data_IF_561145780764
#
_entry.id   IF_561145780764
#
_cell.length_a   1.000
_cell.length_b   1.000
_cell.length_c   1.000
_cell.angle_alpha   90.00
_cell.angle_beta   90.00
_cell.angle_gamma   90.00
#
_symmetry.space_group_name_H-M   'P 1'
#
loop_
_entity.id
_entity.type
_entity.pdbx_description
1 polymer ?
#
# COMPACT_ATOMS: atom_id res chain seq x y z
N UNK A 1 -9.31 -5.57 -11.46
CA UNK A 1 -9.85 -4.80 -9.77
C UNK A 1 -8.45 -3.95 -10.38
N UNK A 2 -8.25 -2.79 -9.79
CA UNK A 2 -7.24 -1.37 -10.14
C UNK A 2 -6.60 -1.26 -8.78
N UNK A 3 -5.95 -0.85 -8.56
CA UNK A 3 -5.31 0.05 -7.46
C UNK A 3 -5.09 1.05 -7.92
N UNK A 4 -5.59 2.35 -6.69
CA UNK A 4 -5.28 3.54 -7.70
C UNK A 4 -4.46 4.11 -6.81
N UNK A 5 -3.95 3.73 -5.67
CA UNK A 5 -2.99 4.53 -4.60
C UNK A 5 -2.09 3.30 -3.37
N UNK A 6 -1.14 3.09 -3.34
CA UNK A 6 -0.68 2.97 -1.80
C UNK A 6 -0.02 3.65 -0.98
N UNK A 7 -0.88 4.01 0.42
CA UNK A 7 -0.87 5.22 1.27
C UNK A 7 -0.18 4.38 2.51
N UNK A 8 1.16 4.82 2.56
CA UNK A 8 2.06 3.81 4.08
C UNK A 8 2.06 4.67 5.15
N UNK A 9 1.25 5.16 6.27
CA UNK A 9 1.53 6.20 7.36
C UNK A 9 3.08 5.06 8.27
N UNK A 10 3.24 5.98 9.55
CA UNK A 10 4.13 5.76 10.44
C UNK A 10 3.97 6.64 11.61
N UNK A 11 3.26 5.98 12.51
CA UNK A 11 3.37 6.66 13.55
C UNK A 11 3.86 6.32 14.98
N UNK A 12 5.02 5.90 14.55
CA UNK A 12 6.11 5.41 15.24
C UNK A 12 7.55 6.82 15.67
N UNK A 13 7.66 6.79 16.78
CA UNK A 13 8.93 7.74 16.69
C UNK A 13 10.05 7.75 16.34
N UNK A 14 10.46 6.40 15.36
CA UNK A 14 11.39 5.73 14.81
C UNK A 14 10.81 6.06 12.64
N UNK A 15 12.07 6.51 12.17
CA UNK A 15 12.16 6.28 11.01
C UNK A 15 11.68 4.86 10.61
N UNK A 16 11.31 4.37 9.29
CA UNK A 16 11.48 2.92 8.96
C UNK A 16 11.31 2.62 7.34
N UNK A 17 12.22 1.78 6.98
CA UNK A 17 12.33 1.44 5.67
C UNK A 17 11.30 0.29 5.52
N UNK A 18 10.61 0.57 4.49
CA UNK A 18 9.70 -0.71 3.91
C UNK A 18 9.59 -1.23 2.45
N UNK A 19 10.00 -2.71 2.65
CA UNK A 19 9.66 -2.73 1.30
C UNK A 19 8.62 -3.54 0.86
N UNK A 20 8.11 -2.83 -0.61
CA UNK A 20 6.85 -3.02 -0.78
C UNK A 20 6.76 -3.69 -2.45
N UNK A 21 5.89 -4.75 -2.50
CA UNK A 21 6.10 -5.70 -3.44
C UNK A 21 4.77 -6.11 -3.94
N UNK A 22 4.41 -5.07 -5.30
CA UNK A 22 2.86 -5.43 -6.00
C UNK A 22 3.33 -5.82 -7.61
N UNK A 23 2.60 -6.83 -7.71
CA UNK A 23 2.88 -8.05 -8.55
C UNK A 23 1.41 -9.30 -9.38
N UNK A 24 1.48 -9.03 -10.19
CA UNK A 24 0.67 -10.13 -10.49
C UNK A 24 0.93 -11.38 -11.42
N UNK A 25 0.59 -12.17 -12.14
CA UNK A 25 0.53 -13.70 -12.53
C UNK A 25 2.00 -13.54 -12.92
N UNK A 26 1.94 -12.73 -13.63
CA UNK A 26 2.89 -12.16 -15.25
C UNK A 26 3.97 -11.43 -14.99
N UNK A 27 3.61 -10.29 -13.85
CA UNK A 27 4.77 -9.64 -14.16
C UNK A 27 5.39 -8.90 -12.29
N UNK A 28 6.17 -8.22 -12.28
CA UNK A 28 6.32 -7.42 -10.72
C UNK A 28 6.16 -6.08 -11.46
N UNK A 29 5.30 -5.16 -10.83
CA UNK A 29 5.09 -4.20 -10.66
C UNK A 29 5.94 -3.53 -9.79
N UNK A 30 6.08 -3.55 -8.93
CA UNK A 30 6.91 -2.70 -7.60
C UNK A 30 7.76 -4.13 -7.14
N UNK A 31 8.58 -3.14 -6.78
CA UNK A 31 9.71 -4.01 -5.88
C UNK A 31 10.83 -2.60 -5.09
N UNK A 32 10.40 -2.72 -4.53
CA UNK A 32 11.27 -1.20 -3.60
C UNK A 32 11.71 -0.71 -2.49
N UNK A 33 12.24 -0.55 -1.66
CA UNK A 33 12.50 -0.42 -0.52
C UNK A 33 12.32 1.47 -0.49
N UNK A 34 11.14 1.97 0.47
CA UNK A 34 10.83 3.37 0.88
C UNK A 34 11.42 3.59 2.30
N UNK A 35 11.79 4.68 2.60
CA UNK A 35 11.64 5.37 3.80
C UNK A 35 10.82 6.25 3.62
N UNK A 36 10.02 5.35 5.87
CA UNK A 36 8.99 6.64 6.25
C UNK A 36 9.85 7.40 7.02
N UNK A 37 8.96 8.33 7.08
CA UNK A 37 9.71 9.27 8.03
C UNK A 37 8.59 9.30 9.19
N UNK A 38 9.47 9.37 10.51
CA UNK A 38 9.02 9.30 11.98
C UNK A 38 7.68 10.58 11.83
N UNK A 39 6.86 9.79 13.15
CA UNK A 39 5.72 10.66 13.30
C UNK A 39 6.31 11.83 14.40
N UNK A 40 5.95 13.22 13.89
CA UNK A 40 6.63 14.58 14.26
C UNK A 40 4.87 15.11 14.96
N UNK A 41 5.45 15.60 16.63
CA UNK A 41 4.23 15.54 17.26
C UNK A 41 2.84 14.79 16.87
N UNK A 42 2.03 15.03 16.40
CA UNK A 42 0.56 14.71 16.02
C UNK A 42 0.26 14.34 14.60
N UNK A 43 1.69 14.72 14.03
CA UNK A 43 1.51 14.40 12.43
C UNK A 43 2.20 12.97 12.25
N UNK A 44 1.76 12.00 11.66
CA UNK A 44 2.21 10.84 11.32
C UNK A 44 3.38 10.91 10.00
N UNK A 45 4.33 10.29 9.76
CA UNK A 45 5.03 10.40 8.73
C UNK A 45 4.35 9.00 7.71
N UNK A 46 4.22 10.07 6.65
CA UNK A 46 3.77 9.47 5.24
C UNK A 46 3.98 8.86 4.04
N UNK A 47 3.97 8.14 3.18
CA UNK A 47 4.47 7.37 1.95
C UNK A 47 3.18 7.39 0.94
N UNK A 48 3.33 8.16 -0.17
CA UNK A 48 1.88 8.05 -1.06
C UNK A 48 2.61 7.00 -2.32
N UNK A 49 2.33 6.71 -2.91
CA UNK A 49 2.22 5.64 -4.14
C UNK A 49 1.29 5.76 -4.98
N UNK A 50 1.28 6.88 -6.09
CA UNK A 50 0.40 6.84 -7.05
C UNK A 50 0.29 6.16 -8.41
N UNK A 51 1.79 6.30 -9.28
CA UNK A 51 2.11 6.28 -10.36
C UNK A 51 1.69 4.26 -10.18
N UNK A 52 0.88 4.26 -10.60
CA UNK A 52 0.42 2.74 -10.58
C UNK A 52 -0.47 2.22 -12.31
N UNK A 53 -0.03 0.69 -12.70
CA UNK A 53 -0.95 1.14 -13.92
C UNK A 53 -2.43 1.04 -13.44
N UNK A 54 -2.99 1.48 -14.57
CA UNK A 54 -4.27 2.01 -15.23
C UNK A 54 -5.17 0.22 -15.38
N UNK A 55 -4.24 -0.56 -15.64
CA UNK A 55 -4.73 -1.58 -16.35
C UNK A 55 -5.22 -2.64 -14.85
N UNK A 56 -6.84 -3.40 -14.80
CA UNK A 56 -7.11 -4.07 -13.95
C UNK A 56 -6.46 -5.44 -14.10
N UNK A 57 -6.06 -6.10 -13.21
CA UNK A 57 -5.91 -7.63 -13.09
C UNK A 57 -6.00 -7.87 -11.40
N UNK A 58 -5.20 -9.10 -11.25
CA UNK A 58 -5.39 -9.68 -9.45
C UNK A 58 -4.20 -8.87 -9.23
N UNK A 59 -3.57 -7.97 -8.57
CA UNK A 59 -2.76 -7.71 -7.85
C UNK A 59 -2.67 -8.46 -6.38
N UNK A 60 -1.11 -8.92 -6.05
CA UNK A 60 -0.98 -8.96 -4.64
C UNK A 60 0.12 -8.19 -4.26
N UNK A 61 -0.08 -7.64 -2.89
CA UNK A 61 0.61 -6.91 -2.59
C UNK A 61 1.15 -7.01 -1.18
N UNK A 62 2.76 -7.41 -1.01
CA UNK A 62 3.38 -7.77 0.34
C UNK A 62 3.90 -6.19 0.69
N UNK A 63 4.06 -5.82 2.20
CA UNK A 63 5.11 -5.29 2.66
C UNK A 63 5.54 -5.96 4.01
N UNK A 64 7.60 -5.30 3.64
CA UNK A 64 8.13 -6.06 5.04
C UNK A 64 8.63 -4.91 5.18
N UNK A 65 8.61 -4.64 7.02
CA UNK A 65 9.76 -4.17 7.32
C UNK A 65 10.80 -4.59 8.12
N UNK A 66 10.89 -5.76 8.12
CA UNK A 66 11.87 -6.71 8.47
C UNK A 66 11.33 -8.20 8.21
N UNK A 67 12.55 -9.17 8.27
CA UNK A 67 12.13 -10.72 8.01
C UNK A 67 11.46 -11.57 8.87
N UNK A 68 10.88 -10.35 9.77
CA UNK A 68 9.70 -11.18 11.29
C UNK A 68 8.73 -10.21 10.95
N UNK A 69 8.59 -9.26 10.24
CA UNK A 69 7.59 -8.56 10.33
C UNK A 69 7.33 -8.21 8.92
N UNK A 70 6.01 -8.61 8.36
CA UNK A 70 5.93 -8.19 7.00
C UNK A 70 4.33 -9.12 7.08
N UNK A 71 3.66 -8.33 5.96
CA UNK A 71 2.17 -8.48 5.96
C UNK A 71 2.00 -8.57 4.19
N UNK A 72 0.96 -9.40 4.04
CA UNK A 72 0.69 -9.93 2.29
C UNK A 72 -1.06 -9.54 2.55
N UNK A 73 -1.08 -8.79 1.37
CA UNK A 73 -2.61 -8.40 1.19
C UNK A 73 -3.25 -8.82 0.07
N UNK A 74 -4.04 -10.06 -0.25
CA UNK A 74 -4.94 -10.52 -1.16
C UNK A 74 -5.61 -9.25 -0.94
N UNK A 75 -5.56 -8.18 -1.91
CA UNK A 75 -6.11 -7.55 -2.75
C UNK A 75 -7.57 -7.65 -3.36
N UNK A 76 -7.56 -8.95 -3.92
CA UNK A 76 -8.96 -9.34 -4.37
C UNK A 76 -10.19 -9.67 -3.41
N UNK A 77 -9.93 -10.52 -2.43
CA UNK A 77 -10.39 -10.76 -1.29
C UNK A 77 -10.61 -9.70 -0.15
N UNK A 78 -9.93 -9.25 -0.20
CA UNK A 78 -10.30 -7.87 0.90
C UNK A 78 -10.73 -6.84 -0.01
N UNK A 79 -11.60 -6.72 -0.78
CA UNK A 79 -12.40 -5.70 -1.56
C UNK A 79 -12.80 -5.79 -2.97
N UNK A 80 -14.03 -6.46 -3.34
CA UNK A 80 -14.88 -6.95 -4.36
C UNK A 80 -14.70 -5.71 -5.54
N UNK A 81 -14.43 -4.87 -5.10
CA UNK A 81 -14.11 -3.43 -5.54
C UNK A 81 -13.81 -3.51 -6.88
N UNK A 82 -13.97 -2.88 -8.04
CA UNK A 82 -13.03 -2.60 -9.38
C UNK A 82 -11.86 -2.15 -8.85
N UNK A 83 -12.33 -0.90 -7.98
CA UNK A 83 -11.46 0.11 -7.97
C UNK A 83 -10.72 0.37 -6.43
N UNK A 84 -10.05 0.25 -5.89
CA UNK A 84 -9.11 -0.11 -4.63
C UNK A 84 -7.94 1.12 -4.02
N UNK A 85 -7.96 1.81 -2.63
CA UNK A 85 -6.84 2.23 -2.29
C UNK A 85 -6.28 1.44 -1.01
N UNK A 86 -5.52 0.97 -1.14
CA UNK A 86 -4.20 0.23 -0.18
C UNK A 86 -4.19 1.38 1.27
N UNK A 87 -4.13 0.68 2.26
CA UNK A 87 -3.42 1.48 3.21
C UNK A 87 -2.44 0.71 4.18
N UNK A 88 -1.72 1.14 4.18
CA UNK A 88 -0.48 0.70 5.36
C UNK A 88 -0.24 1.30 6.61
N UNK A 89 -0.02 1.15 7.74
CA UNK A 89 -0.07 1.37 8.80
C UNK A 89 1.25 0.83 9.46
N UNK A 90 2.54 1.53 9.66
CA UNK A 90 3.60 1.07 10.77
C UNK A 90 2.86 1.56 11.84
N UNK A 91 2.83 0.79 13.10
CA UNK A 91 2.64 1.44 14.33
C UNK A 91 4.08 1.21 15.05
N UNK A 92 4.68 0.04 14.42
CA UNK A 92 6.17 -0.44 15.36
C UNK A 92 7.13 -0.98 14.53
N UNK A 93 8.27 -1.14 14.96
CA UNK A 93 9.01 -1.99 14.44
C UNK A 93 8.56 -3.60 13.71
N UNK A 94 7.37 -3.37 15.20
CA UNK A 94 6.88 -5.33 15.14
C UNK A 94 5.68 -5.30 14.64
N UNK A 95 5.04 -4.22 14.31
CA UNK A 95 3.15 -4.28 14.07
C UNK A 95 3.02 -3.20 12.84
N UNK A 96 2.17 -3.86 12.17
CA UNK A 96 2.31 -3.74 10.90
C UNK A 96 0.98 -4.00 10.62
N UNK A 97 0.29 -3.32 10.10
CA UNK A 97 -1.83 -3.46 9.90
C UNK A 97 -1.80 -2.69 7.98
N UNK A 98 -2.72 -3.26 7.81
CA UNK A 98 -3.51 -2.82 6.36
C UNK A 98 -4.77 -2.78 6.22
N UNK A 99 -5.30 -2.03 5.30
CA UNK A 99 -7.20 -1.41 4.89
C UNK A 99 -6.70 -1.35 3.44
N UNK A 100 -7.97 -1.80 2.92
CA UNK A 100 -8.14 -2.19 1.56
C UNK A 100 -9.76 -1.11 1.60
N UNK A 101 -9.72 -0.23 1.08
CA UNK A 101 -10.96 0.69 0.82
C UNK A 101 -10.82 0.95 -0.93
N UNK A 102 -12.83 0.55 -0.81
CA UNK A 102 -12.84 1.52 -2.34
C UNK A 102 -12.88 3.09 -2.77
N UNK A 103 -12.11 2.82 -3.86
CA UNK A 103 -11.46 4.18 -4.30
C UNK A 103 -12.54 5.00 -5.44
N UNK A 104 -12.78 6.18 -5.87
CA UNK A 104 -13.43 6.98 -6.38
C UNK A 104 -12.95 7.53 -7.75
N UNK A 105 -11.49 7.00 -7.21
CA UNK A 105 -10.52 7.78 -8.50
C UNK A 105 -10.59 7.22 -9.66
N UNK A 106 -10.73 5.82 -10.21
CA UNK A 106 -11.06 5.22 -11.29
C UNK A 106 -12.38 5.42 -12.03
N UNK A 107 -13.34 5.69 -10.76
CA UNK A 107 -14.72 6.49 -11.28
C UNK A 107 -15.11 7.28 -12.01
N UNK A 108 -13.59 8.32 -11.28
CA UNK A 108 -13.66 9.23 -12.15
C UNK A 108 -13.41 9.72 -13.42
N UNK A 109 -12.21 8.70 -13.78
CA UNK A 109 -11.88 8.35 -15.21
C UNK A 109 -12.43 8.05 -15.73
N UNK A 110 -13.61 7.06 -15.46
CA UNK A 110 -14.20 6.45 -16.34
C UNK A 110 -15.81 7.05 -17.45
N UNK A 111 -15.75 8.55 -16.24
CA UNK A 111 -16.96 9.51 -17.07
C UNK A 111 -15.93 10.56 -17.76
N UNK A 112 -14.97 10.26 -18.41
CA UNK A 112 -14.61 10.82 -19.58
C UNK A 112 -14.46 10.24 -21.02
#
# INVERSE_FOLDING_TARGET
>A
MRVSSIHVGNIDSTEHTIRIELETDERVIIDEEYRVERRRGDIGGELLIEELPAEADEYRLSATLSPETSIDVDVAEESPSDCIDVRIQIFDAERLTSNVKQSDACESAAHE
#
